data_IF_170791305419
#
_entry.id   IF_170791305419
#
_cell.length_a   1.000
_cell.length_b   1.000
_cell.length_c   1.000
_cell.angle_alpha   90.00
_cell.angle_beta   90.00
_cell.angle_gamma   90.00
#
_symmetry.space_group_name_H-M   'P 1'
#
loop_
_entity.id
_entity.type
_entity.pdbx_description
1 polymer ?
#
# COMPACT_ATOMS: atom_id res chain seq x y z
N UNK A 1 13.34 -53.95 16.29
CA UNK A 1 13.22 -52.86 14.94
C UNK A 1 12.55 -53.69 14.20
N UNK A 2 11.24 -53.83 13.52
CA UNK A 2 10.45 -54.52 12.41
C UNK A 2 10.43 -53.43 10.84
N UNK A 3 11.44 -53.87 10.20
CA UNK A 3 11.13 -53.44 9.09
C UNK A 3 9.92 -53.56 8.39
N UNK A 4 8.78 -52.71 8.48
CA UNK A 4 7.79 -53.03 7.35
C UNK A 4 8.10 -52.68 6.37
N UNK A 5 8.27 -53.82 5.39
CA UNK A 5 8.56 -53.54 3.99
C UNK A 5 7.36 -52.88 3.47
N UNK A 6 7.39 -51.49 3.08
CA UNK A 6 6.36 -50.79 2.34
C UNK A 6 6.61 -51.01 1.26
N UNK A 7 5.31 -51.95 0.57
CA UNK A 7 5.37 -52.11 -0.93
C UNK A 7 5.66 -50.83 -1.69
N UNK A 8 6.75 -50.07 -1.82
CA UNK A 8 7.59 -49.19 -2.55
C UNK A 8 6.94 -49.47 -4.30
N UNK A 9 6.45 -50.63 -4.49
CA UNK A 9 6.05 -50.60 -6.08
C UNK A 9 4.24 -50.35 -6.15
N UNK A 10 3.73 -50.67 -4.89
CA UNK A 10 2.22 -50.10 -4.66
C UNK A 10 2.68 -48.60 -4.61
N UNK A 11 3.43 -47.81 -3.46
CA UNK A 11 2.98 -46.16 -4.32
C UNK A 11 3.94 -45.65 -4.64
N UNK A 12 4.57 -46.17 -6.14
CA UNK A 12 5.07 -45.74 -6.97
C UNK A 12 3.71 -45.42 -7.88
N UNK A 13 2.99 -46.56 -8.23
CA UNK A 13 2.17 -46.76 -9.10
C UNK A 13 1.12 -45.51 -8.99
N UNK A 14 0.58 -45.65 -7.19
CA UNK A 14 -0.13 -44.22 -6.64
C UNK A 14 0.14 -43.04 -7.26
N UNK A 15 1.54 -42.74 -7.04
CA UNK A 15 2.18 -41.27 -7.43
C UNK A 15 2.02 -41.25 -8.33
N UNK A 16 2.10 -42.04 -9.61
CA UNK A 16 2.09 -41.85 -11.27
C UNK A 16 0.63 -41.86 -11.58
N UNK A 17 -0.42 -42.36 -10.78
CA UNK A 17 -1.66 -42.70 -11.03
C UNK A 17 -2.08 -41.26 -10.28
N UNK A 18 -1.81 -40.23 -9.19
CA UNK A 18 -1.94 -38.82 -8.62
C UNK A 18 -1.70 -37.79 -9.96
N UNK A 19 -0.42 -38.36 -10.52
CA UNK A 19 0.39 -36.79 -11.14
C UNK A 19 -0.57 -37.05 -12.81
N UNK A 20 -0.99 -38.65 -13.26
CA UNK A 20 -2.30 -38.82 -14.73
C UNK A 20 -3.27 -37.85 -13.99
N UNK A 21 -3.92 -38.31 -12.96
CA UNK A 21 -5.17 -37.83 -12.40
C UNK A 21 -5.38 -37.53 -10.92
N UNK A 22 -5.32 -36.11 -10.63
CA UNK A 22 -5.53 -35.22 -9.28
C UNK A 22 -6.39 -35.74 -8.70
N UNK A 23 -8.02 -36.47 -9.40
CA UNK A 23 -8.77 -36.79 -8.69
C UNK A 23 -8.73 -38.15 -8.22
N UNK A 24 -7.77 -39.01 -8.08
CA UNK A 24 -7.35 -40.32 -7.26
C UNK A 24 -6.93 -39.89 -6.06
N UNK A 25 -6.64 -38.14 -5.74
CA UNK A 25 -6.66 -38.07 -4.55
C UNK A 25 -7.86 -38.33 -3.04
N UNK A 26 -8.87 -38.30 -3.97
CA UNK A 26 -10.13 -38.14 -3.31
C UNK A 26 -10.56 -39.52 -2.76
N UNK A 27 -10.53 -39.34 -1.47
CA UNK A 27 -10.70 -40.81 -0.71
C UNK A 27 -9.29 -41.64 -0.13
N UNK A 28 -8.30 -41.45 -0.16
CA UNK A 28 -7.37 -41.35 0.15
C UNK A 28 -7.18 -41.66 1.59
N UNK A 29 -6.90 -42.58 2.28
CA UNK A 29 -7.01 -42.84 4.23
C UNK A 29 -5.33 -41.76 4.55
N UNK A 30 -5.77 -41.95 5.56
CA UNK A 30 -4.55 -41.03 6.56
C UNK A 30 -3.31 -41.81 6.56
N UNK A 31 -3.39 -43.01 6.51
CA UNK A 31 -2.13 -44.16 6.52
C UNK A 31 -1.52 -44.12 5.31
N UNK A 32 -2.37 -44.24 3.68
CA UNK A 32 -1.83 -44.13 2.65
C UNK A 32 -1.31 -42.52 2.19
N UNK A 33 -1.86 -41.16 2.58
CA UNK A 33 -1.18 -40.46 2.57
C UNK A 33 0.35 -39.87 3.40
N UNK A 34 0.30 -40.74 5.13
CA UNK A 34 1.40 -41.03 5.38
C UNK A 34 2.58 -41.81 4.84
N UNK A 35 2.54 -43.08 4.02
CA UNK A 35 2.98 -43.78 3.22
C UNK A 35 3.55 -42.75 1.94
N UNK A 36 2.90 -41.94 1.24
CA UNK A 36 3.33 -41.30 0.23
C UNK A 36 4.02 -39.87 0.90
N UNK A 37 3.79 -39.59 1.93
CA UNK A 37 5.05 -38.64 2.59
C UNK A 37 6.42 -39.34 3.06
N UNK A 38 5.96 -40.28 3.52
CA UNK A 38 7.46 -41.60 3.79
C UNK A 38 8.25 -41.78 2.53
N UNK A 39 7.79 -41.96 1.58
CA UNK A 39 8.36 -42.53 0.18
C UNK A 39 8.30 -41.08 -0.28
N UNK A 40 8.40 -40.19 -0.69
CA UNK A 40 8.47 -39.10 -1.38
C UNK A 40 10.44 -38.74 -0.38
N UNK A 41 10.13 -38.29 0.43
CA UNK A 41 11.54 -38.03 1.57
C UNK A 41 12.85 -39.39 1.33
N UNK A 42 12.14 -40.42 1.44
CA UNK A 42 13.30 -41.90 1.13
C UNK A 42 13.53 -41.36 -0.42
N UNK A 43 12.74 -41.44 -1.39
CA UNK A 43 13.11 -40.70 -3.00
C UNK A 43 13.43 -39.84 -3.60
N UNK A 44 13.20 -38.82 -2.82
CA UNK A 44 13.35 -37.74 -3.50
C UNK A 44 12.52 -37.16 -4.29
N UNK A 45 11.05 -37.56 -4.24
CA UNK A 45 10.12 -37.79 -5.44
C UNK A 45 9.02 -37.07 -4.37
N UNK A 46 8.85 -35.96 -5.06
CA UNK A 46 7.37 -34.77 -4.54
C UNK A 46 6.66 -34.09 -5.36
N UNK A 47 6.52 -35.67 -6.27
CA UNK A 47 5.40 -34.62 -7.59
C UNK A 47 3.62 -34.67 -6.82
N UNK A 48 3.75 -35.94 -5.99
CA UNK A 48 1.97 -36.19 -5.66
C UNK A 48 1.92 -35.04 -4.71
N UNK A 49 3.18 -35.03 -3.45
CA UNK A 49 2.83 -33.80 -2.56
C UNK A 49 3.22 -32.19 -2.77
N UNK A 50 3.64 -32.11 -4.18
CA UNK A 50 3.47 -30.98 -4.48
C UNK A 50 1.76 -30.42 -5.17
N UNK A 51 1.45 -31.81 -5.66
CA UNK A 51 -0.28 -31.43 -6.40
C UNK A 51 -1.04 -31.46 -5.15
N UNK A 52 -0.41 -32.48 -4.19
CA UNK A 52 -1.48 -31.98 -2.70
C UNK A 52 -1.01 -30.64 -2.53
N UNK A 53 -0.28 -29.96 -1.77
CA UNK A 53 0.09 -28.68 -1.64
C UNK A 53 -0.44 -27.36 -2.34
N UNK A 54 -0.68 -27.48 -4.09
CA UNK A 54 -0.84 -27.04 -4.65
C UNK A 54 -2.06 -26.65 -4.30
N UNK A 55 -2.91 -27.72 -4.88
CA UNK A 55 -4.80 -27.90 -4.41
C UNK A 55 -5.08 -27.06 -3.15
N UNK A 56 -4.67 -27.08 -2.36
CA UNK A 56 -4.88 -26.98 -1.00
C UNK A 56 -4.74 -25.20 -1.13
N UNK A 57 -3.39 -24.56 -1.33
CA UNK A 57 -2.57 -23.33 -1.25
C UNK A 57 -2.47 -22.41 -2.89
N UNK A 58 -2.70 -22.98 -3.53
CA UNK A 58 -2.74 -22.28 -5.05
C UNK A 58 -0.79 -21.88 -5.48
N UNK A 59 -0.24 -22.20 -4.62
CA UNK A 59 1.36 -21.69 -4.08
C UNK A 59 2.37 -21.90 -5.57
N UNK A 60 2.19 -22.89 -6.50
CA UNK A 60 2.72 -22.92 -7.47
C UNK A 60 2.08 -22.54 -9.43
N UNK A 61 0.86 -21.88 -8.58
CA UNK A 61 0.37 -21.02 -9.95
C UNK A 61 -0.17 -19.56 -9.73
N UNK A 62 0.65 -19.33 -8.15
CA UNK A 62 0.85 -18.09 -8.28
C UNK A 62 1.70 -16.93 -9.32
N UNK A 63 1.07 -16.03 -9.88
CA UNK A 63 1.96 -14.84 -10.63
C UNK A 63 2.06 -13.79 -9.86
N UNK A 64 3.33 -13.66 -9.69
CA UNK A 64 3.69 -12.68 -8.61
C UNK A 64 3.36 -11.11 -9.52
N UNK A 65 3.50 -10.73 -10.77
CA UNK A 65 3.29 -9.98 -11.90
C UNK A 65 2.09 -9.55 -12.00
N UNK A 66 0.93 -10.47 -12.06
CA UNK A 66 -0.59 -10.26 -12.18
C UNK A 66 -1.71 -11.12 -10.99
N UNK A 67 -1.45 -10.62 -10.29
CA UNK A 67 -2.52 -11.27 -9.11
C UNK A 67 -3.93 -10.88 -9.46
N UNK A 68 -4.87 -11.83 -9.39
CA UNK A 68 -6.29 -11.66 -10.17
C UNK A 68 -7.16 -10.12 -9.33
N UNK A 69 -6.49 -9.80 -8.44
CA UNK A 69 -6.94 -8.59 -8.08
C UNK A 69 -6.13 -7.37 -8.85
N UNK A 70 -5.20 -7.64 -9.31
CA UNK A 70 -4.58 -6.84 -9.75
C UNK A 70 -5.17 -6.87 -11.41
N UNK A 71 -5.78 -5.53 -11.82
CA UNK A 71 -6.53 -5.34 -13.50
C UNK A 71 -5.26 -4.94 -14.34
N UNK A 72 -4.22 -3.83 -14.01
CA UNK A 72 -3.33 -3.48 -14.69
C UNK A 72 -2.47 -4.12 -14.87
N UNK A 73 -1.21 -4.21 -16.52
CA UNK A 73 -0.13 -4.83 -16.37
C UNK A 73 0.80 -4.66 -15.14
N UNK A 74 1.37 -5.64 -15.09
CA UNK A 74 2.75 -5.21 -13.76
C UNK A 74 3.90 -4.22 -13.89
N UNK A 75 3.68 -3.77 -15.76
CA UNK A 75 4.67 -2.40 -15.81
C UNK A 75 3.95 -1.31 -16.06
N UNK A 76 2.85 -1.43 -16.41
CA UNK A 76 1.65 -0.24 -16.22
C UNK A 76 2.54 1.23 -15.38
N UNK A 77 1.95 2.40 -15.87
CA UNK A 77 2.31 3.47 -15.25
C UNK A 77 1.51 3.57 -14.10
N UNK A 78 0.06 3.05 -14.38
CA UNK A 78 -0.95 3.09 -13.36
C UNK A 78 -1.10 1.73 -13.09
N UNK A 79 -2.13 1.53 -11.69
CA UNK A 79 -2.55 0.35 -11.50
C UNK A 79 -3.64 0.43 -11.01
N UNK A 80 -4.58 -0.49 -11.80
CA UNK A 80 -6.32 -0.53 -11.28
C UNK A 80 -5.98 -2.11 -10.22
N UNK A 81 -6.48 -1.38 -8.84
CA UNK A 81 -6.67 -2.45 -8.11
C UNK A 81 -8.32 -2.78 -7.83
N UNK A 82 -8.40 -4.06 -7.81
CA UNK A 82 -9.94 -4.02 -7.81
C UNK A 82 -10.01 -5.61 -6.82
N UNK A 83 -10.39 -5.22 -5.80
CA UNK A 83 -10.50 -6.43 -4.73
C UNK A 83 -12.28 -5.68 -4.53
N UNK A 84 -12.86 -4.92 -4.81
CA UNK A 84 -14.34 -4.63 -4.05
C UNK A 84 -15.07 -4.38 -6.05
N UNK A 85 -15.97 -3.96 -5.52
CA UNK A 85 -16.88 -2.55 -6.58
C UNK A 85 -16.46 -1.58 -7.17
N UNK A 86 -15.51 -0.85 -6.10
CA UNK A 86 -14.62 0.18 -6.20
C UNK A 86 -13.65 0.15 -6.25
N UNK A 87 -12.69 0.44 -7.69
CA UNK A 87 -11.62 0.06 -7.71
C UNK A 87 -10.74 1.39 -7.11
N UNK A 88 -9.37 0.88 -7.15
CA UNK A 88 -8.68 2.16 -6.47
C UNK A 88 -7.01 2.43 -7.53
N UNK A 89 -7.10 3.09 -7.14
CA UNK A 89 -5.95 3.81 -8.10
C UNK A 89 -4.82 4.26 -8.14
N UNK A 90 -3.56 3.52 -8.06
CA UNK A 90 -1.98 4.05 -8.27
C UNK A 90 -1.74 4.78 -9.00
N UNK A 91 -1.04 5.45 -8.84
CA UNK A 91 -0.26 6.43 -9.84
C UNK A 91 1.01 6.45 -9.79
N UNK A 92 2.16 5.77 -10.52
CA UNK A 92 3.30 5.53 -10.15
C UNK A 92 4.20 6.62 -11.04
N UNK A 93 3.44 7.45 -12.20
CA UNK A 93 4.22 8.18 -13.16
C UNK A 93 3.68 9.68 -12.22
N UNK A 94 3.16 9.73 -11.76
CA UNK A 94 2.83 11.64 -10.33
C UNK A 94 4.23 11.37 -9.49
N UNK A 95 4.83 10.06 -8.95
CA UNK A 95 5.40 10.47 -7.76
C UNK A 95 7.05 10.94 -8.62
N UNK A 96 7.08 11.71 -7.39
CA UNK A 96 8.73 12.37 -7.92
C UNK A 96 9.63 11.89 -6.74
N UNK A 97 11.02 12.05 -6.90
CA UNK A 97 12.00 11.33 -5.98
C UNK A 97 12.42 12.87 -5.67
N UNK A 98 13.57 12.69 -4.77
CA UNK A 98 14.66 14.03 -4.23
C UNK A 98 15.67 14.76 -5.35
N UNK A 99 15.47 13.51 -6.60
CA UNK A 99 16.49 13.96 -7.35
C UNK A 99 15.60 14.75 -8.29
N UNK A 100 14.32 15.24 -8.32
CA UNK A 100 13.60 15.97 -9.40
C UNK A 100 12.66 14.88 -10.40
N UNK A 101 13.27 13.61 -10.56
CA UNK A 101 12.85 12.58 -11.26
C UNK A 101 11.63 11.66 -11.12
N UNK A 102 10.46 11.47 -12.10
CA UNK A 102 9.36 10.30 -11.45
C UNK A 102 10.19 9.22 -11.23
N UNK A 103 9.30 8.64 -10.02
CA UNK A 103 9.80 7.06 -9.68
C UNK A 103 9.90 5.79 -10.97
N UNK A 104 8.96 6.11 -11.84
CA UNK A 104 9.08 5.62 -13.36
C UNK A 104 9.75 6.01 -14.37
N UNK A 105 10.93 6.74 -14.09
CA UNK A 105 12.17 6.85 -15.27
C UNK A 105 13.33 5.83 -14.47
N UNK A 106 13.80 5.63 -15.79
CA UNK A 106 14.31 4.25 -16.02
C UNK A 106 15.48 3.86 -15.36
N UNK A 107 16.21 5.30 -14.21
CA UNK A 107 17.25 5.39 -13.29
C UNK A 107 16.14 5.14 -12.01
N UNK A 108 15.20 4.58 -11.83
CA UNK A 108 14.41 4.28 -10.69
C UNK A 108 13.57 3.02 -10.29
N UNK A 109 14.02 2.43 -11.73
CA UNK A 109 13.28 1.01 -12.10
C UNK A 109 13.30 -0.08 -11.02
N UNK A 110 14.38 0.17 -10.41
CA UNK A 110 14.86 -1.15 -9.39
C UNK A 110 13.59 -0.80 -7.98
N UNK A 111 13.83 0.71 -7.83
CA UNK A 111 13.20 0.95 -6.67
C UNK A 111 11.18 0.65 -6.90
N UNK A 112 11.37 1.31 -8.11
CA UNK A 112 9.73 1.03 -8.58
C UNK A 112 9.22 -0.44 -8.59
N UNK A 113 10.05 -1.28 -9.30
CA UNK A 113 10.01 -2.58 -8.92
C UNK A 113 10.19 -3.32 -7.96
N UNK A 114 10.92 -2.90 -6.40
CA UNK A 114 10.69 -3.04 -5.37
C UNK A 114 9.26 -3.03 -4.83
N UNK A 115 8.85 -1.66 -4.87
CA UNK A 115 7.59 -1.70 -4.62
C UNK A 115 6.53 -1.88 -5.01
N UNK A 116 6.42 -2.23 -6.49
CA UNK A 116 5.21 -3.71 -7.21
C UNK A 116 5.64 -4.95 -6.32
N UNK A 117 6.25 -5.32 -6.09
CA UNK A 117 6.96 -6.60 -6.08
C UNK A 117 6.45 -6.74 -4.05
N UNK A 118 6.83 -5.73 -3.14
CA UNK A 118 6.23 -5.83 -2.47
C UNK A 118 4.36 -5.35 -1.97
N UNK A 119 3.92 -4.57 -2.95
CA UNK A 119 2.28 -4.92 -2.95
C UNK A 119 1.77 -6.64 -3.45
N UNK A 120 2.36 -7.03 -4.56
CA UNK A 120 1.84 -8.18 -5.34
C UNK A 120 2.37 -9.50 -4.01
N UNK A 121 2.93 -9.10 -3.22
CA UNK A 121 3.34 -10.36 -2.09
C UNK A 121 2.17 -10.25 -1.22
N UNK A 122 1.59 -9.03 -1.20
CA UNK A 122 0.79 -8.93 0.19
C UNK A 122 -0.13 -10.34 0.09
N UNK A 123 -0.77 -11.27 -0.95
CA UNK A 123 -1.90 -12.36 -0.93
C UNK A 123 -0.93 -12.85 -1.68
N UNK A 124 -0.15 -12.98 -2.05
CA UNK A 124 0.93 -14.06 -2.33
C UNK A 124 0.84 -15.72 -1.66
N UNK A 125 0.23 -17.14 -1.99
CA UNK A 125 0.55 -18.02 -0.58
C UNK A 125 1.80 -18.24 -0.02
N UNK A 126 2.76 -18.29 -0.87
CA UNK A 126 4.34 -18.78 -0.31
C UNK A 126 4.35 -17.63 0.90
N UNK A 127 4.01 -16.32 0.60
CA UNK A 127 4.39 -15.13 1.59
C UNK A 127 3.50 -15.63 3.08
N UNK A 128 2.44 -15.90 2.71
CA UNK A 128 1.56 -16.08 3.29
C UNK A 128 1.55 -17.55 4.31
N UNK A 129 2.33 -18.39 4.62
CA UNK A 129 2.23 -19.60 4.77
C UNK A 129 1.38 -20.53 4.03
N UNK A 130 0.97 -20.41 3.28
CA UNK A 130 -0.10 -21.46 2.45
C UNK A 130 -1.41 -20.90 2.05
N UNK A 131 -1.49 -20.07 3.38
CA UNK A 131 -2.71 -19.68 3.65
C UNK A 131 -3.70 -18.72 2.39
N UNK A 132 -4.56 -19.13 1.51
CA UNK A 132 -5.49 -18.79 1.05
C UNK A 132 -6.35 -17.53 1.18
N UNK A 133 -6.01 -16.58 0.92
CA UNK A 133 -7.06 -15.13 1.88
C UNK A 133 -7.92 -14.77 1.32
N UNK A 134 -8.88 -13.97 1.79
CA UNK A 134 -9.85 -13.66 0.87
C UNK A 134 -10.07 -12.24 0.51
N UNK A 135 -10.74 -11.51 -1.04
CA UNK A 135 -10.60 -10.35 -1.30
C UNK A 135 -10.30 -9.18 0.27
N UNK A 136 -11.06 -9.17 0.56
CA UNK A 136 -11.30 -8.04 1.69
C UNK A 136 -9.71 -8.36 2.68
N UNK A 137 -9.24 -9.39 3.02
CA UNK A 137 -8.01 -9.38 3.81
C UNK A 137 -6.93 -9.12 2.71
N UNK A 138 -6.89 -9.43 1.66
CA UNK A 138 -6.02 -8.91 0.83
C UNK A 138 -5.52 -7.74 0.30
N UNK A 139 -7.26 -6.86 0.53
CA UNK A 139 -7.25 -5.23 -0.05
C UNK A 139 -6.84 -4.52 1.65
N UNK A 140 -6.99 -5.22 3.10
CA UNK A 140 -6.50 -4.74 3.97
C UNK A 140 -4.61 -4.66 4.10
N UNK A 141 -4.53 -5.94 3.51
CA UNK A 141 -3.04 -6.20 3.45
C UNK A 141 -2.38 -5.23 2.35
N UNK A 142 -2.92 -5.35 1.12
CA UNK A 142 -1.96 -4.36 0.56
C UNK A 142 -2.51 -2.70 0.85
N UNK A 143 -3.48 -2.65 1.65
CA UNK A 143 -3.89 -1.03 2.31
C UNK A 143 -2.33 -0.67 2.67
N UNK A 144 -2.13 -1.60 3.93
CA UNK A 144 -1.22 -1.60 4.86
C UNK A 144 -0.06 -1.08 4.44
N UNK A 145 0.87 -2.34 3.38
CA UNK A 145 2.09 -2.06 2.48
C UNK A 145 2.01 -0.82 1.81
N UNK A 146 0.68 -0.16 1.07
CA UNK A 146 0.64 0.93 -0.04
C UNK A 146 1.02 2.43 1.39
N UNK A 147 0.28 2.16 2.71
CA UNK A 147 0.67 3.25 3.09
C UNK A 147 2.58 3.00 4.11
N UNK A 148 3.11 1.92 3.93
CA UNK A 148 4.12 1.95 4.64
C UNK A 148 4.86 2.63 2.82
N UNK A 149 4.46 2.26 1.82
CA UNK A 149 5.26 2.96 0.98
C UNK A 149 5.22 4.23 0.80
N UNK A 150 4.09 4.83 1.36
CA UNK A 150 3.69 6.38 1.18
C UNK A 150 4.64 6.96 2.55
N UNK A 151 4.71 6.43 3.44
CA UNK A 151 5.87 6.65 4.47
C UNK A 151 6.84 7.01 3.65
N UNK A 152 7.84 6.00 2.72
CA UNK A 152 8.81 6.01 2.43
C UNK A 152 9.25 6.78 1.58
N UNK A 153 7.98 7.03 0.62
CA UNK A 153 8.03 8.12 -0.01
C UNK A 153 7.83 9.66 0.29
N UNK A 154 7.42 9.90 0.77
CA UNK A 154 7.40 10.94 2.03
C UNK A 154 8.25 11.58 2.48
N UNK A 155 9.08 10.86 3.16
CA UNK A 155 10.52 10.73 3.74
C UNK A 155 11.65 10.67 2.70
N UNK A 156 11.07 10.94 1.10
CA UNK A 156 12.14 10.55 0.14
C UNK A 156 13.34 11.49 0.29
N UNK A 157 13.35 12.88 0.85
CA UNK A 157 14.60 13.35 0.87
C UNK A 157 15.48 13.46 1.60
N UNK A 158 14.47 13.20 2.95
CA UNK A 158 15.59 12.80 4.25
C UNK A 158 16.35 11.05 3.92
N UNK A 159 15.37 9.95 3.32
CA UNK A 159 16.19 9.26 3.17
C UNK A 159 17.20 8.85 1.93
N UNK A 160 17.32 10.02 1.08
CA UNK A 160 18.22 10.34 -0.21
C UNK A 160 17.59 8.76 -0.94
N UNK A 161 15.91 8.78 -1.41
CA UNK A 161 15.63 7.76 -1.88
C UNK A 161 16.18 7.71 -3.29
N UNK A 162 16.62 8.22 -3.69
CA UNK A 162 16.42 8.18 -5.26
C UNK A 162 18.16 8.05 -5.90
N UNK A 163 18.78 7.92 -4.60
CA UNK A 163 20.82 7.45 -4.61
C UNK A 163 20.43 6.43 -4.00
N UNK A 164 19.95 6.32 -2.49
CA UNK A 164 20.29 5.20 -1.74
C UNK A 164 19.22 3.70 -1.60
N UNK A 165 18.45 3.96 -3.22
CA UNK A 165 16.92 3.66 -2.45
C UNK A 165 16.44 3.24 -1.43
N UNK A 166 16.35 1.78 -0.96
CA UNK A 166 15.71 1.25 0.53
C UNK A 166 16.98 1.10 1.30
N UNK A 167 18.12 1.04 1.11
CA UNK A 167 19.48 1.26 2.23
C UNK A 167 19.47 1.97 3.62
N UNK A 168 18.63 3.24 3.01
CA UNK A 168 18.11 3.69 4.24
C UNK A 168 17.16 3.81 4.95
N UNK A 169 16.13 2.96 4.15
CA UNK A 169 15.29 2.60 5.23
C UNK A 169 15.07 1.88 6.27
N UNK A 170 15.91 2.13 7.33
CA UNK A 170 16.71 1.31 8.36
C UNK A 170 15.62 0.90 9.74
N UNK A 171 16.44 0.58 10.78
CA UNK A 171 15.69 0.37 11.67
C UNK A 171 14.90 1.97 12.66
N UNK A 172 15.98 2.41 12.64
CA UNK A 172 15.60 3.85 12.87
C UNK A 172 14.76 3.91 12.46
N UNK A 173 14.60 4.52 10.99
CA UNK A 173 13.18 5.16 10.48
C UNK A 173 12.06 4.51 10.56
N UNK A 174 12.19 3.07 10.75
CA UNK A 174 10.48 2.36 11.43
C UNK A 174 10.76 2.40 12.40
N UNK A 175 11.53 2.31 13.19
CA UNK A 175 10.95 2.55 15.08
C UNK A 175 10.05 4.29 14.84
N UNK A 176 10.71 5.17 13.99
CA UNK A 176 10.21 6.08 14.30
C UNK A 176 8.77 6.19 13.29
N UNK A 177 8.22 5.51 12.21
CA UNK A 177 7.52 5.63 11.92
C UNK A 177 6.10 4.20 12.47
N UNK A 178 6.29 3.67 13.35
CA UNK A 178 5.63 2.96 13.83
C UNK A 178 5.34 3.42 15.02
N UNK A 179 6.11 4.07 15.86
CA UNK A 179 5.96 4.81 17.29
C UNK A 179 4.95 5.93 17.03
N UNK A 180 5.10 6.92 15.96
CA UNK A 180 3.73 7.29 15.40
C UNK A 180 2.81 7.19 15.23
N UNK A 181 2.88 5.57 14.04
CA UNK A 181 1.81 4.90 14.00
C UNK A 181 0.44 4.78 15.22
N UNK A 182 1.57 4.28 16.30
CA UNK A 182 0.92 4.01 17.51
C UNK A 182 0.34 5.07 18.31
N UNK A 183 1.29 5.93 17.87
CA UNK A 183 0.38 7.26 18.99
C UNK A 183 -0.71 7.80 18.22
N UNK A 184 -0.36 8.35 16.93
CA UNK A 184 -1.59 8.72 16.33
C UNK A 184 -2.33 7.79 15.38
N UNK A 185 -2.21 6.54 14.64
CA UNK A 185 -3.06 6.23 14.10
C UNK A 185 -2.55 6.10 12.55
N UNK A 186 -2.44 5.44 11.34
CA UNK A 186 -2.30 5.76 10.40
C UNK A 186 -2.28 7.03 9.73
N UNK A 187 -3.46 7.72 9.67
CA UNK A 187 -3.50 8.34 9.03
C UNK A 187 -2.58 9.91 9.50
N UNK A 188 -1.99 9.71 10.84
CA UNK A 188 -1.23 11.07 11.56
C UNK A 188 -0.10 10.60 11.26
N UNK A 189 0.09 9.16 11.95
CA UNK A 189 0.99 8.71 11.88
C UNK A 189 2.56 8.39 10.72
N UNK A 190 1.95 8.25 9.68
CA UNK A 190 2.30 7.70 8.44
C UNK A 190 2.39 9.12 7.73
N UNK A 191 0.87 9.89 7.38
CA UNK A 191 1.05 11.17 6.45
C UNK A 191 1.41 12.14 7.50
N UNK A 192 1.72 12.71 8.59
CA UNK A 192 1.81 13.68 9.38
C UNK A 192 1.54 14.97 8.28
N UNK A 193 -0.28 14.66 8.88
CA UNK A 193 -1.29 15.49 8.08
C UNK A 193 -1.48 16.97 8.90
N UNK A 194 -1.31 16.93 9.97
CA UNK A 194 -1.13 18.55 10.52
C UNK A 194 0.05 19.25 10.69
N UNK A 195 1.22 18.73 10.06
CA UNK A 195 3.05 19.18 10.40
C UNK A 195 2.52 19.83 8.81
N UNK A 196 1.95 18.99 8.07
CA UNK A 196 2.36 19.51 6.50
C UNK A 196 1.12 20.79 6.15
N UNK A 197 0.08 20.15 6.25
CA UNK A 197 -0.65 21.31 6.29
C UNK A 197 -0.08 22.85 7.00
N UNK A 198 0.40 22.61 8.18
CA UNK A 198 0.81 23.82 8.96
C UNK A 198 1.92 24.34 7.77
N UNK A 199 2.88 23.74 7.46
CA UNK A 199 4.10 24.24 6.63
C UNK A 199 3.30 24.95 4.93
N UNK A 200 2.52 23.65 4.73
CA UNK A 200 1.69 24.39 3.12
C UNK A 200 0.95 25.50 3.86
N UNK A 201 0.09 26.15 4.89
CA UNK A 201 -0.73 27.56 5.23
C UNK A 201 0.29 28.28 5.70
N UNK A 202 1.46 28.34 5.76
CA UNK A 202 2.16 29.31 6.89
C UNK A 202 3.24 29.65 5.64
N UNK A 203 3.37 28.96 4.37
CA UNK A 203 4.37 29.38 3.73
C UNK A 203 3.07 29.89 2.22
N UNK A 204 2.06 29.28 2.16
CA UNK A 204 1.37 30.71 0.90
C UNK A 204 0.76 31.40 1.45
N UNK A 205 0.56 31.55 3.28
CA UNK A 205 0.18 32.97 4.07
C UNK A 205 1.07 34.28 3.24
N UNK A 206 2.21 33.76 3.15
CA UNK A 206 3.76 34.78 2.44
C UNK A 206 3.25 35.17 1.16
N UNK A 207 2.61 34.72 0.42
CA UNK A 207 2.17 34.79 -1.22
C UNK A 207 1.09 35.96 -0.69
N UNK A 208 -0.13 35.67 0.07
CA UNK A 208 -0.96 36.86 -0.36
C UNK A 208 -0.84 38.44 0.53
N UNK A 209 -1.24 39.37 -0.11
CA UNK A 209 -1.37 40.40 0.26
C UNK A 209 -2.02 41.11 0.88
N UNK A 210 -2.16 42.05 1.84
CA UNK A 210 -2.95 42.52 2.75
C UNK A 210 -4.42 42.79 2.33
N UNK A 211 -4.83 43.86 1.11
CA UNK A 211 -5.73 43.89 0.27
C UNK A 211 -6.35 42.89 0.39
N UNK A 212 -5.88 41.46 -0.53
CA UNK A 212 -6.81 40.94 -0.97
C UNK A 212 -7.75 39.91 0.78
N UNK A 213 -6.82 39.96 1.45
CA UNK A 213 -7.06 39.54 2.60
C UNK A 213 -8.32 40.69 3.33
N UNK A 214 -8.35 41.80 3.08
CA UNK A 214 -9.36 42.96 3.25
C UNK A 214 -10.50 42.82 2.62
N UNK A 215 -10.77 42.25 1.51
CA UNK A 215 -11.98 42.28 0.56
C UNK A 215 -12.41 41.08 0.83
N UNK A 216 -11.65 39.62 1.17
CA UNK A 216 -12.10 38.43 1.82
C UNK A 216 -12.95 38.95 3.39
N UNK A 217 -12.47 39.42 4.09
CA UNK A 217 -13.08 40.40 5.19
C UNK A 217 -14.23 40.08 5.05
N UNK A 218 -13.96 41.19 4.38
CA UNK A 218 -15.55 42.05 3.68
C UNK A 218 -16.37 41.18 3.76
N UNK A 219 -16.37 39.90 2.26
CA UNK A 219 -17.05 38.92 2.21
C UNK A 219 -17.69 37.95 3.41
N UNK A 220 -16.61 37.86 4.19
CA UNK A 220 -16.39 36.45 5.19
C UNK A 220 -16.29 37.15 6.15
N UNK A 221 -16.86 37.41 7.15
CA UNK A 221 -16.55 38.04 8.79
C UNK A 221 -16.08 37.55 9.40
N UNK A 222 -17.01 35.95 9.51
CA UNK A 222 -16.52 34.93 10.39
C UNK A 222 -15.12 34.55 10.22
N UNK A 223 -13.97 34.80 9.62
CA UNK A 223 -12.85 34.06 9.38
C UNK A 223 -11.56 35.16 10.22
N UNK A 224 -12.62 36.54 10.78
CA UNK A 224 -11.61 37.29 11.76
C UNK A 224 -12.21 36.83 13.00
N UNK A 225 -13.09 36.35 13.76
CA UNK A 225 -13.23 35.63 14.90
C UNK A 225 -12.17 35.04 15.75
N UNK A 226 -11.76 35.29 16.85
CA UNK A 226 -10.78 34.75 17.32
C UNK A 226 -11.14 33.35 17.81
N UNK A 227 -10.35 32.21 17.74
CA UNK A 227 -10.42 30.76 18.10
C UNK A 227 -10.07 30.79 19.52
N UNK A 228 -10.13 30.05 20.72
CA UNK A 228 -9.69 30.33 21.58
C UNK A 228 -8.40 29.05 21.24
N UNK A 229 -6.99 29.14 22.23
CA UNK A 229 -6.03 28.27 21.88
C UNK A 229 -5.95 26.82 22.06
N UNK A 230 -6.82 26.71 23.08
CA UNK A 230 -7.78 25.41 23.81
C UNK A 230 -8.16 24.55 22.89
N UNK A 231 -8.94 25.63 21.75
CA UNK A 231 -9.85 25.02 20.85
C UNK A 231 -9.27 25.07 19.53
N UNK A 232 -7.89 25.36 19.31
CA UNK A 232 -7.45 25.23 17.98
C UNK A 232 -6.17 24.36 17.72
N UNK A 233 -6.89 23.52 16.77
CA UNK A 233 -5.88 22.21 16.14
C UNK A 233 -4.88 22.53 15.61
N UNK A 234 -4.97 23.72 15.00
CA UNK A 234 -3.71 23.94 14.00
C UNK A 234 -3.52 25.68 13.98
N UNK A 235 -2.56 25.70 14.43
CA UNK A 235 -1.74 27.18 15.55
C UNK A 235 -1.11 27.63 13.93
N UNK A 236 -1.84 28.44 13.60
CA UNK A 236 -1.38 29.16 12.24
C UNK A 236 -0.81 30.58 12.54
N UNK A 237 0.44 30.57 11.66
CA UNK A 237 0.93 32.21 12.02
C UNK A 237 -0.17 33.39 11.48
N UNK A 238 -0.64 33.34 10.12
CA UNK A 238 -1.62 34.09 9.42
C UNK A 238 -2.62 33.64 9.20
N UNK A 239 -3.52 33.00 9.73
CA UNK A 239 -4.77 32.45 9.63
C UNK A 239 -5.46 33.31 8.56
N UNK A 240 -5.80 34.39 8.84
CA UNK A 240 -6.69 34.61 7.66
C UNK A 240 -6.05 34.65 6.35
N UNK A 241 -4.94 34.91 6.49
CA UNK A 241 -4.30 34.60 4.75
C UNK A 241 -4.39 33.01 4.46
N UNK A 242 -4.41 32.13 5.21
CA UNK A 242 -4.23 31.19 4.59
C UNK A 242 -5.45 30.62 4.38
N UNK A 243 -7.12 31.00 5.38
CA UNK A 243 -8.00 31.02 5.02
C UNK A 243 -8.17 31.36 3.39
N UNK A 244 -8.15 32.70 3.08
CA UNK A 244 -8.20 33.32 1.52
C UNK A 244 -7.28 32.52 0.40
N UNK A 245 -6.20 32.03 1.21
CA UNK A 245 -5.83 31.17 -0.03
C UNK A 245 -6.58 29.75 -0.34
N UNK A 246 -6.62 29.19 0.88
CA UNK A 246 -7.43 27.91 0.55
C UNK A 246 -8.58 28.40 -0.03
N UNK A 247 -9.41 29.13 -0.26
CA UNK A 247 -10.89 29.73 -0.48
C UNK A 247 -10.36 29.50 -2.56
N UNK A 248 -9.12 30.63 -2.81
CA UNK A 248 -8.93 30.24 -3.90
C UNK A 248 -8.18 28.93 -4.45
N UNK A 249 -8.12 28.18 -3.83
CA UNK A 249 -7.83 26.61 -4.62
C UNK A 249 -9.11 26.06 -4.28
N UNK A 250 -9.96 26.48 -3.86
CA UNK A 250 -11.62 25.41 -3.82
C UNK A 250 -11.44 24.75 -2.78
N UNK A 251 -10.97 24.94 -1.82
CA UNK A 251 -11.26 23.86 -0.45
C UNK A 251 -12.41 23.91 0.14
N UNK A 252 -13.41 25.50 0.21
CA UNK A 252 -14.56 25.46 0.93
C UNK A 252 -15.27 25.54 -0.63
N UNK A 253 -15.38 25.35 -1.39
CA UNK A 253 -16.70 25.07 -2.84
C UNK A 253 -17.18 23.80 -2.87
N UNK A 254 -18.14 23.48 -3.13
CA UNK A 254 -19.04 22.45 -3.35
C UNK A 254 -19.36 22.46 -5.12
N UNK A 255 -19.68 21.25 -5.54
CA UNK A 255 -20.24 20.90 -6.56
C UNK A 255 -21.27 21.95 -7.36
N UNK A 256 -21.66 22.51 -6.48
CA UNK A 256 -23.11 23.44 -6.75
C UNK A 256 -23.45 24.83 -6.37
N UNK A 257 -21.60 25.52 -6.09
CA UNK A 257 -21.18 26.92 -6.09
C UNK A 257 -22.10 27.19 -4.63
N UNK A 258 -22.30 26.37 -3.36
CA UNK A 258 -22.12 26.64 -2.28
C UNK A 258 -21.49 26.56 -1.57
N UNK A 259 -20.58 27.19 -0.13
CA UNK A 259 -19.85 27.16 0.72
C UNK A 259 -20.23 26.17 1.65
N UNK A 260 -18.71 24.83 1.36
CA UNK A 260 -18.81 24.10 2.26
C UNK A 260 -17.89 24.40 3.19
N UNK A 261 -18.31 24.42 4.65
CA UNK A 261 -17.27 25.03 6.15
C UNK A 261 -16.65 24.18 6.18
N UNK A 262 -17.34 22.75 6.07
CA UNK A 262 -16.13 21.39 6.31
C UNK A 262 -14.85 21.30 5.66
N UNK A 263 -14.88 21.99 4.47
CA UNK A 263 -14.15 21.99 3.50
C UNK A 263 -13.78 20.76 3.01
N UNK A 264 -13.11 20.74 1.75
CA UNK A 264 -12.99 19.51 0.62
C UNK A 264 -11.36 18.82 0.92
N UNK A 265 -11.72 18.04 1.82
CA UNK A 265 -10.32 17.31 1.72
C UNK A 265 -9.38 16.30 0.47
N UNK A 266 -10.33 16.14 -0.75
CA UNK A 266 -9.72 15.80 -1.70
C UNK A 266 -8.48 16.86 -2.25
N UNK A 267 -9.47 18.15 -2.16
CA UNK A 267 -8.45 19.13 -2.51
C UNK A 267 -7.26 19.77 -1.40
N UNK A 268 -7.52 19.56 -0.49
CA UNK A 268 -6.40 19.70 0.67
C UNK A 268 -5.42 18.41 0.19
N UNK A 269 -5.77 17.09 0.11
CA UNK A 269 -5.00 15.89 -0.21
C UNK A 269 -3.82 16.00 -1.08
N UNK A 270 -4.32 16.71 -2.60
CA UNK A 270 -3.90 17.11 -3.49
C UNK A 270 -2.60 18.21 -3.34
N UNK A 271 -2.87 19.23 -2.66
CA UNK A 271 -2.22 20.37 -2.12
C UNK A 271 -0.84 19.56 -1.33
N UNK A 272 -1.32 18.62 -0.89
CA UNK A 272 -0.04 18.26 0.36
C UNK A 272 0.56 16.94 -0.57
N UNK A 273 -0.01 15.91 -0.90
CA UNK A 273 0.65 14.93 -1.72
C UNK A 273 0.68 14.85 -2.54
N UNK A 274 0.12 15.98 -3.75
CA UNK A 274 0.18 15.49 -5.48
C UNK A 274 1.99 15.85 -5.93
N UNK A 275 2.04 14.62 -6.35
CA UNK A 275 3.08 13.86 -6.85
C UNK A 275 4.45 13.85 -5.72
N UNK A 276 4.18 13.87 -4.89
CA UNK A 276 4.68 12.65 -3.38
C UNK A 276 4.44 11.03 -3.23
N UNK A 277 3.08 10.99 -3.27
CA UNK A 277 2.87 9.32 -3.48
C UNK A 277 1.95 8.74 -4.33
N UNK A 278 1.53 7.29 -3.91
CA UNK A 278 0.91 6.49 -4.71
C UNK A 278 -0.65 7.30 -5.02
N UNK A 279 -1.47 8.16 -3.98
CA UNK A 279 -2.82 8.74 -4.42
C UNK A 279 -2.68 9.80 -3.68
#
# INVERSE_FOLDING_TARGET
MLSVAIDNTSIVSLIEDIVLDHSTLNGLSTETLEQIINFSVANDDYRALDIITHIHTGIYGYDDRQPEWLESRFDADKWILKFSKTPKTIHWDSVYLDDGKRLTDIKHLKLLNSFKYWITAADNPLENGGKIISPTTASAKVGKVIALINAILLHSKELKLAKCHLLNVNDDFWLNILTKYAEYGNFQGVYEIDKLTKVLLDNASQGISGADVQTFKEKYPCISQRIALDETFLSLTEREKACAWLFEQGYYQDAGKAIKYAGNSAVLGKLLFDGKMLY
#
